data_IF_099039860320
#
_entry.id   IF_099039860320
#
_cell.length_a   1.000
_cell.length_b   1.000
_cell.length_c   1.000
_cell.angle_alpha   90.00
_cell.angle_beta   90.00
_cell.angle_gamma   90.00
#
_symmetry.space_group_name_H-M   'P 1'
#
loop_
_entity.id
_entity.type
_entity.pdbx_description
1 polymer ?
#
# COMPACT_ATOMS: atom_id res chain seq x y z
N UNK A 1 -25.66 1.05 4.25
CA UNK A 1 -24.74 1.11 2.93
C UNK A 1 -23.65 0.49 3.78
N UNK A 2 -23.20 -0.24 3.75
CA UNK A 2 -21.83 -0.71 4.44
C UNK A 2 -21.39 -1.75 2.94
N UNK A 3 -20.17 -1.23 2.42
CA UNK A 3 -19.52 -2.26 1.38
C UNK A 3 -18.73 -3.45 2.22
N UNK A 4 -19.46 -4.66 2.16
CA UNK A 4 -18.52 -6.15 2.25
C UNK A 4 -17.09 -5.59 2.43
N UNK A 5 -16.96 -6.73 3.31
CA UNK A 5 -15.68 -7.35 3.92
C UNK A 5 -15.07 -7.88 2.33
N UNK A 6 -14.32 -6.83 1.64
CA UNK A 6 -12.98 -7.45 0.42
C UNK A 6 -11.99 -7.36 1.51
N UNK A 7 -11.55 -8.59 1.61
CA UNK A 7 -9.74 -9.11 2.70
C UNK A 7 -9.33 -8.29 2.57
N UNK A 8 -9.07 -6.55 2.46
CA UNK A 8 -8.20 -5.98 2.81
C UNK A 8 -8.47 -4.46 3.13
N UNK A 9 -8.49 -4.72 4.26
CA UNK A 9 -8.94 -3.20 5.24
C UNK A 9 -7.86 -1.95 4.82
N UNK A 10 -8.88 -0.86 4.43
CA UNK A 10 -8.37 0.33 3.33
C UNK A 10 -7.00 1.02 4.14
N UNK A 11 -5.50 0.97 3.75
CA UNK A 11 -4.64 1.13 3.82
C UNK A 11 -4.33 2.35 3.93
N UNK A 12 -3.61 2.56 4.93
CA UNK A 12 -2.57 4.29 4.60
C UNK A 12 -1.14 3.81 4.27
N UNK A 13 -0.76 4.95 3.50
CA UNK A 13 0.81 4.85 2.83
C UNK A 13 1.88 4.45 4.33
N UNK A 14 1.35 4.75 5.28
CA UNK A 14 2.16 4.56 6.65
C UNK A 14 1.98 2.83 7.02
N UNK A 15 0.65 2.64 7.16
CA UNK A 15 0.66 1.07 7.06
C UNK A 15 1.25 0.37 5.68
N UNK A 16 1.04 0.50 4.60
CA UNK A 16 2.12 -0.12 3.59
C UNK A 16 3.33 0.12 3.51
N UNK A 17 3.76 1.43 4.15
CA UNK A 17 5.41 1.30 4.17
C UNK A 17 5.80 0.48 5.64
N UNK A 18 4.86 0.40 7.12
CA UNK A 18 5.55 -0.39 7.44
C UNK A 18 5.65 -1.66 7.45
N UNK A 19 4.65 -2.30 6.57
CA UNK A 19 4.35 -3.72 5.78
C UNK A 19 5.65 -4.14 5.35
N UNK A 20 6.05 -3.02 4.45
CA UNK A 20 7.57 -3.42 3.57
C UNK A 20 8.77 -2.90 4.29
N UNK A 21 8.61 -2.82 5.25
CA UNK A 21 9.77 -2.46 6.88
C UNK A 21 10.63 -1.06 5.82
N UNK A 22 10.35 -0.14 5.56
CA UNK A 22 10.05 1.16 4.49
C UNK A 22 9.87 2.33 4.97
N UNK A 23 10.28 3.89 4.79
CA UNK A 23 9.93 4.68 5.20
C UNK A 23 8.77 5.47 4.30
N UNK A 24 8.22 5.75 4.67
CA UNK A 24 7.02 6.66 3.76
C UNK A 24 7.51 7.71 2.61
N UNK A 25 8.75 8.07 2.58
CA UNK A 25 9.70 8.31 1.84
C UNK A 25 10.05 7.57 0.72
N UNK A 26 10.52 6.54 1.25
CA UNK A 26 11.17 5.06 0.61
C UNK A 26 9.62 4.90 -0.48
N UNK A 27 8.64 4.44 -0.01
CA UNK A 27 7.54 3.98 -0.90
C UNK A 27 7.08 5.09 -1.60
N UNK A 28 7.09 6.40 -1.56
CA UNK A 28 6.78 7.26 -2.37
C UNK A 28 7.71 7.40 -3.20
N UNK A 29 8.89 6.73 -3.69
CA UNK A 29 10.17 6.72 -4.28
C UNK A 29 9.56 5.54 -5.50
N UNK A 30 9.84 4.55 -4.46
CA UNK A 30 9.49 3.49 -5.66
C UNK A 30 7.81 3.97 -6.34
N UNK A 31 6.71 4.02 -5.78
CA UNK A 31 5.83 4.20 -6.44
C UNK A 31 5.56 5.41 -7.83
N UNK A 32 6.80 6.55 -7.31
CA UNK A 32 6.84 7.33 -8.37
C UNK A 32 7.71 6.45 -9.96
N UNK A 33 8.75 5.84 -8.94
CA UNK A 33 9.28 5.02 -9.81
C UNK A 33 8.31 4.34 -11.21
N UNK A 34 7.58 3.49 -10.00
CA UNK A 34 6.44 2.90 -10.78
C UNK A 34 5.56 3.17 -11.79
N UNK A 35 5.54 4.44 -11.90
CA UNK A 35 4.21 5.76 -12.26
C UNK A 35 2.82 5.56 -11.82
N UNK A 36 3.29 4.82 -10.41
CA UNK A 36 2.09 4.86 -9.79
C UNK A 36 1.50 6.24 -8.75
N UNK A 37 0.61 7.14 -9.24
CA UNK A 37 0.49 8.48 -8.44
C UNK A 37 -0.85 7.93 -7.73
N UNK A 38 -0.82 7.91 -6.33
CA UNK A 38 -2.01 7.74 -5.37
C UNK A 38 -2.62 9.17 -4.86
N UNK A 39 -4.11 8.88 -5.35
CA UNK A 39 -4.31 10.07 -4.92
C UNK A 39 -4.40 10.58 -3.63
N UNK A 40 -4.51 11.90 -3.10
CA UNK A 40 -4.15 12.42 -1.78
C UNK A 40 -5.16 11.51 -0.96
N UNK A 41 -4.84 11.08 0.16
CA UNK A 41 -6.28 10.40 1.33
C UNK A 41 -5.92 8.86 1.01
N UNK A 42 -6.69 8.41 1.55
CA UNK A 42 -6.89 6.61 1.46
C UNK A 42 -6.61 5.93 0.35
N UNK A 43 -5.99 4.38 0.48
CA UNK A 43 -5.22 4.39 -0.38
C UNK A 43 -6.42 3.27 -0.76
N UNK A 44 -6.76 3.33 -1.98
CA UNK A 44 -8.32 2.20 -2.04
C UNK A 44 -7.55 0.96 -2.45
N UNK A 45 -8.44 -0.09 -2.32
CA UNK A 45 -7.94 -1.32 -2.47
C UNK A 45 -7.33 -1.70 -4.22
N UNK A 46 -8.19 -0.83 -4.82
CA UNK A 46 -7.01 -1.09 -6.42
C UNK A 46 -6.17 -0.88 -6.95
N UNK A 47 -5.46 0.35 -6.18
CA UNK A 47 -4.03 1.11 -5.49
C UNK A 47 -3.11 0.35 -5.05
N UNK A 48 -3.67 -1.16 -3.53
CA UNK A 48 -2.81 -1.24 -2.97
C UNK A 48 -2.82 -2.61 -3.81
N UNK A 49 -3.70 -3.27 -4.37
CA UNK A 49 -3.21 -4.62 -5.51
C UNK A 49 -2.34 -3.85 -5.87
N UNK A 50 -2.64 -2.84 -6.89
CA UNK A 50 -1.35 -2.73 -8.34
C UNK A 50 -0.11 -2.05 -7.54
N UNK A 51 -0.36 -1.51 -6.27
CA UNK A 51 1.14 -1.52 -5.61
C UNK A 51 2.00 -3.13 -5.25
N UNK A 52 1.20 -3.80 -4.76
CA UNK A 52 1.72 -5.34 -4.74
C UNK A 52 2.01 -5.63 -6.17
N UNK A 53 1.18 -6.14 -6.98
CA UNK A 53 1.80 -6.37 -8.10
C UNK A 53 2.96 -5.66 -8.75
N UNK A 54 3.34 -4.44 -8.61
CA UNK A 54 4.65 -4.05 -9.31
C UNK A 54 5.75 -3.88 -8.20
N UNK A 55 5.82 -3.51 -6.99
CA UNK A 55 6.41 -3.84 -6.01
C UNK A 55 6.56 -5.09 -5.53
N UNK A 56 5.81 -6.15 -5.82
CA UNK A 56 5.83 -7.75 -5.03
C UNK A 56 5.24 -7.53 -3.83
N UNK A 57 4.65 -8.60 -3.21
CA UNK A 57 4.23 -8.47 -2.12
C UNK A 57 4.83 -8.42 -1.30
N UNK A 58 4.83 -7.82 -0.13
CA UNK A 58 5.53 -7.16 1.06
C UNK A 58 6.05 -8.24 1.83
N UNK A 59 7.56 -8.26 2.15
CA UNK A 59 8.25 -9.52 3.21
C UNK A 59 6.82 -9.20 4.49
N UNK A 60 5.95 -10.06 4.57
CA UNK A 60 5.01 -10.16 5.54
C UNK A 60 5.76 -10.12 7.11
N UNK A 61 6.87 -8.85 7.25
CA UNK A 61 7.28 -9.00 8.67
C UNK A 61 5.68 -8.22 9.67
N UNK A 62 5.11 -9.09 10.10
CA UNK A 62 4.00 -8.74 10.99
C UNK A 62 4.88 -7.94 12.30
N UNK A 63 4.13 -6.64 12.78
CA UNK A 63 4.71 -6.29 13.76
C UNK A 63 4.23 -7.66 14.83
N UNK A 64 5.76 -8.54 15.59
CA UNK A 64 5.39 -8.94 16.62
C UNK A 64 4.77 -8.48 18.05
#
# INVERSE_FOLDING_TARGET
MKPEPTGFPPKTRKQIAEEYGISRKTLYRWLNKAGIVLAPGLVKHEDLKRIYEVLGPPPLRKPA
#
